data_IF_073402217268
#
_entry.id   IF_073402217268
#
_cell.length_a   1.000
_cell.length_b   1.000
_cell.length_c   1.000
_cell.angle_alpha   90.00
_cell.angle_beta   90.00
_cell.angle_gamma   90.00
#
_symmetry.space_group_name_H-M   'P 1'
#
loop_
_entity.id
_entity.type
_entity.pdbx_description
1 polymer ?
#
# COMPACT_ATOMS: atom_id res chain seq x y z
N UNK A 1 -5.66 -10.01 -22.24
CA UNK A 1 -7.92 -10.38 -21.54
C UNK A 1 -8.94 -9.23 -22.03
N UNK A 2 -8.73 -8.29 -21.52
CA UNK A 2 -9.91 -7.08 -22.00
C UNK A 2 -10.59 -6.93 -23.60
N UNK A 3 -9.01 -6.68 -24.04
CA UNK A 3 -10.01 -6.69 -25.41
C UNK A 3 -10.72 -8.15 -26.06
N UNK A 4 -10.37 -9.11 -25.46
CA UNK A 4 -10.11 -10.73 -26.17
C UNK A 4 -11.74 -10.66 -25.42
N UNK A 5 -12.01 -10.03 -24.31
CA UNK A 5 -13.42 -10.41 -23.42
C UNK A 5 -14.44 -9.54 -24.04
N UNK A 6 -13.72 -7.90 -24.51
CA UNK A 6 -14.54 -7.17 -25.44
C UNK A 6 -15.38 -7.51 -26.88
N UNK A 7 -14.44 -7.95 -27.49
CA UNK A 7 -14.42 -9.18 -29.10
C UNK A 7 -15.53 -10.30 -28.39
N UNK A 8 -15.38 -10.99 -27.43
CA UNK A 8 -16.41 -12.44 -27.20
C UNK A 8 -17.44 -11.32 -27.21
N UNK A 9 -17.75 -10.44 -26.61
CA UNK A 9 -19.15 -9.76 -25.85
C UNK A 9 -19.58 -8.94 -27.03
N UNK A 10 -19.42 -8.21 -27.96
CA UNK A 10 -19.74 -7.01 -28.88
C UNK A 10 -19.44 -8.10 -30.00
N UNK A 11 -18.68 -8.69 -30.68
CA UNK A 11 -17.66 -9.15 -32.32
C UNK A 11 -17.42 -7.96 -32.61
N UNK A 12 -16.79 -6.86 -32.02
CA UNK A 12 -16.54 -5.67 -32.73
C UNK A 12 -14.92 -5.39 -32.71
N UNK A 13 -14.32 -5.39 -34.02
CA UNK A 13 -13.04 -5.01 -34.45
C UNK A 13 -12.80 -3.98 -34.45
N UNK A 14 -11.83 -3.49 -33.15
CA UNK A 14 -11.50 -2.46 -33.23
C UNK A 14 -9.79 -2.39 -33.87
N UNK A 15 -9.26 -1.19 -34.51
CA UNK A 15 -8.22 -1.07 -34.94
C UNK A 15 -7.01 -1.46 -33.53
N UNK A 16 -7.17 -0.74 -32.52
CA UNK A 16 -6.39 -1.75 -31.69
C UNK A 16 -6.12 -3.03 -31.52
N UNK A 17 -7.50 -3.75 -31.80
CA UNK A 17 -7.37 -4.92 -31.23
C UNK A 17 -6.71 -5.57 -32.39
N UNK A 18 -7.11 -5.30 -33.62
CA UNK A 18 -6.45 -5.87 -34.61
C UNK A 18 -5.12 -5.77 -34.74
N UNK A 19 -4.19 -4.86 -34.18
CA UNK A 19 -2.75 -4.39 -33.63
C UNK A 19 -2.23 -5.19 -32.71
N UNK A 20 -2.71 -5.17 -31.80
CA UNK A 20 -2.48 -6.20 -30.56
C UNK A 20 -2.31 -7.65 -30.97
N UNK A 21 -3.87 -7.97 -31.78
CA UNK A 21 -3.51 -9.63 -32.04
C UNK A 21 -3.24 -10.27 -33.15
N UNK A 22 -2.74 -9.04 -33.77
CA UNK A 22 -1.05 -9.28 -34.77
C UNK A 22 -0.04 -9.98 -34.16
N UNK A 23 0.19 -8.68 -33.38
CA UNK A 23 1.59 -8.74 -32.22
C UNK A 23 1.59 -10.02 -31.60
N UNK A 24 0.12 -10.32 -30.91
CA UNK A 24 0.06 -11.77 -29.82
C UNK A 24 0.12 -12.87 -30.94
N UNK A 25 -0.31 -13.25 -32.02
CA UNK A 25 -0.40 -14.39 -32.70
C UNK A 25 1.05 -15.05 -32.89
N UNK A 26 1.38 -15.79 -32.82
CA UNK A 26 2.56 -16.90 -33.10
C UNK A 26 2.18 -17.34 -34.27
N UNK A 27 2.98 -17.83 -34.31
CA UNK A 27 3.25 -18.45 -36.25
C UNK A 27 1.88 -19.74 -36.26
N UNK A 28 2.01 -20.24 -35.02
CA UNK A 28 0.71 -21.17 -34.56
C UNK A 28 -0.84 -20.95 -34.64
N UNK A 29 -1.02 -19.71 -33.99
CA UNK A 29 -2.03 -19.30 -33.86
C UNK A 29 -2.89 -18.07 -35.53
N UNK A 30 -1.46 -17.87 -36.40
CA UNK A 30 -1.86 -17.56 -37.54
C UNK A 30 -3.32 -17.38 -38.24
N UNK A 31 -3.24 -19.03 -38.22
CA UNK A 31 -4.72 -19.58 -39.02
C UNK A 31 -5.86 -19.84 -37.96
N UNK A 32 -5.86 -19.66 -37.20
CA UNK A 32 -7.13 -20.03 -35.99
C UNK A 32 -7.87 -18.09 -36.17
N UNK A 33 -9.20 -18.48 -36.08
CA UNK A 33 -10.48 -17.32 -36.14
C UNK A 33 -10.03 -16.99 -34.70
N UNK A 34 -10.29 -15.25 -34.77
CA UNK A 34 -10.27 -14.32 -33.46
C UNK A 34 -11.08 -14.64 -32.20
N UNK A 35 -11.93 -15.83 -32.43
CA UNK A 35 -13.00 -15.89 -31.41
C UNK A 35 -12.06 -17.53 -30.70
N UNK A 36 -12.03 -18.13 -31.20
CA UNK A 36 -10.75 -19.45 -30.29
C UNK A 36 -9.12 -18.36 -30.10
N UNK A 37 -8.66 -17.51 -30.55
CA UNK A 37 -7.88 -17.38 -30.05
C UNK A 37 -7.84 -16.28 -28.79
N UNK A 38 -9.18 -15.77 -28.91
CA UNK A 38 -9.30 -14.51 -27.81
C UNK A 38 -9.88 -15.70 -26.18
N UNK A 39 -10.79 -16.95 -26.46
CA UNK A 39 -10.79 -18.03 -25.68
C UNK A 39 -9.62 -18.74 -25.17
N UNK A 40 -8.97 -19.05 -26.10
CA UNK A 40 -7.22 -19.23 -25.43
C UNK A 40 -6.58 -18.35 -25.07
N UNK A 41 -6.45 -17.34 -24.99
CA UNK A 41 -5.42 -16.59 -24.86
C UNK A 41 -6.00 -16.05 -23.26
N UNK A 42 -7.60 -16.01 -22.72
CA UNK A 42 -8.07 -15.48 -21.81
C UNK A 42 -7.86 -17.36 -20.77
N UNK A 43 -7.66 -18.08 -21.14
CA UNK A 43 -7.43 -19.57 -20.46
C UNK A 43 -5.88 -19.37 -20.12
N UNK A 44 -5.27 -19.46 -21.08
CA UNK A 44 -3.39 -19.63 -20.87
C UNK A 44 -3.30 -18.27 -19.99
N UNK A 45 -4.13 -17.12 -19.87
CA UNK A 45 -4.15 -15.89 -18.84
C UNK A 45 -4.30 -16.65 -17.89
N UNK A 46 -5.94 -16.75 -17.30
CA UNK A 46 -6.04 -17.21 -16.29
C UNK A 46 -4.92 -18.36 -15.28
N UNK A 47 -4.42 -19.29 -16.51
CA UNK A 47 -3.77 -20.29 -15.70
C UNK A 47 -2.50 -19.66 -15.59
N UNK A 48 -1.50 -18.18 -16.04
CA UNK A 48 -0.55 -17.88 -15.64
C UNK A 48 -0.80 -17.09 -14.31
N UNK A 49 -1.74 -16.93 -14.55
CA UNK A 49 -2.47 -15.89 -12.79
C UNK A 49 -2.38 -17.13 -11.92
N UNK A 50 -2.99 -18.50 -11.73
CA UNK A 50 -2.99 -19.49 -11.13
C UNK A 50 -1.40 -20.07 -10.82
N UNK A 51 -1.07 -20.57 -11.52
CA UNK A 51 0.69 -20.93 -11.36
C UNK A 51 1.14 -19.78 -10.37
N UNK A 52 1.08 -18.41 -10.98
CA UNK A 52 1.72 -17.16 -9.96
C UNK A 52 1.57 -17.55 -8.30
N UNK A 53 0.26 -17.62 -7.81
CA UNK A 53 -0.13 -18.12 -6.69
C UNK A 53 0.53 -19.24 -6.32
N UNK A 54 0.59 -20.47 -6.80
CA UNK A 54 1.41 -21.46 -6.68
C UNK A 54 3.09 -21.03 -6.17
N UNK A 55 3.57 -20.13 -7.02
CA UNK A 55 5.24 -19.74 -6.63
C UNK A 55 4.73 -18.97 -5.62
N UNK A 56 4.00 -18.41 -4.92
CA UNK A 56 3.73 -17.53 -3.68
C UNK A 56 3.54 -19.04 -3.08
N UNK A 57 2.88 -20.19 -3.00
CA UNK A 57 2.49 -20.54 -2.12
C UNK A 57 3.88 -21.83 -1.45
N UNK A 58 4.54 -21.70 -2.79
CA UNK A 58 5.94 -23.07 -3.03
C UNK A 58 6.89 -21.94 -1.79
N UNK A 59 6.75 -20.19 -1.69
CA UNK A 59 7.76 -19.48 -0.95
C UNK A 59 7.44 -19.46 0.07
N UNK A 60 6.14 -19.61 0.43
CA UNK A 60 5.52 -19.56 2.01
C UNK A 60 5.95 -20.37 2.40
N UNK A 61 5.98 -22.25 1.93
CA UNK A 61 6.31 -23.45 2.26
C UNK A 61 7.80 -23.13 2.62
N UNK A 62 8.65 -22.52 1.73
CA UNK A 62 10.44 -22.38 1.99
C UNK A 62 10.09 -21.58 3.17
N UNK A 63 9.78 -20.81 3.69
CA UNK A 63 10.26 -19.61 4.48
C UNK A 63 9.77 -20.65 5.85
N UNK A 64 8.14 -21.26 6.14
CA UNK A 64 7.88 -22.20 7.06
C UNK A 64 8.60 -23.02 7.59
N UNK A 65 9.40 -23.84 6.52
CA UNK A 65 10.19 -24.65 6.84
C UNK A 65 11.26 -24.57 7.27
N UNK A 66 11.93 -23.27 7.21
CA UNK A 66 13.11 -22.47 7.19
C UNK A 66 13.02 -21.71 8.57
N UNK A 67 11.60 -21.71 9.36
CA UNK A 67 11.23 -20.91 10.48
C UNK A 67 11.21 -22.57 11.23
N UNK A 68 10.74 -23.38 11.29
CA UNK A 68 10.53 -24.30 12.08
C UNK A 68 11.83 -25.11 12.41
N UNK A 69 12.69 -25.46 11.28
CA UNK A 69 13.93 -25.41 11.41
C UNK A 69 15.04 -25.06 12.44
N UNK A 70 14.14 -23.36 12.28
CA UNK A 70 15.25 -22.50 13.40
C UNK A 70 14.69 -21.86 14.38
N UNK A 71 13.68 -22.52 14.37
CA UNK A 71 12.76 -22.19 15.94
C UNK A 71 13.55 -21.40 17.04
N UNK A 72 14.17 -22.74 16.83
CA UNK A 72 14.96 -23.27 18.40
C UNK A 72 16.32 -21.96 18.69
N UNK A 73 16.78 -21.62 17.27
CA UNK A 73 17.24 -19.82 17.68
C UNK A 73 17.09 -18.82 17.91
N UNK A 74 15.24 -18.66 17.83
CA UNK A 74 14.90 -17.70 18.04
C UNK A 74 14.61 -17.70 19.69
N UNK A 75 15.06 -16.22 20.39
CA UNK A 75 14.28 -15.91 21.78
C UNK A 75 13.02 -16.69 22.20
N UNK A 76 12.86 -17.51 22.80
CA UNK A 76 12.11 -18.32 23.18
C UNK A 76 10.85 -17.45 24.60
N UNK A 77 9.70 -17.48 24.60
CA UNK A 77 9.25 -16.30 25.13
C UNK A 77 9.78 -17.13 26.82
N UNK A 78 10.11 -16.19 27.74
CA UNK A 78 10.70 -16.95 29.05
C UNK A 78 9.42 -17.81 29.82
N UNK A 79 9.67 -18.96 29.88
CA UNK A 79 8.48 -19.73 30.40
C UNK A 79 8.22 -18.94 31.30
N UNK A 80 6.92 -19.11 31.60
CA UNK A 80 6.29 -18.20 33.07
C UNK A 80 6.86 -19.04 33.96
N UNK A 81 8.13 -18.39 34.34
CA UNK A 81 8.00 -18.57 35.79
C UNK A 81 6.96 -18.22 36.68
N UNK A 82 6.52 -19.35 37.27
CA UNK A 82 5.39 -18.85 38.83
C UNK A 82 6.11 -18.01 39.44
N UNK A 83 5.34 -16.78 39.14
CA UNK A 83 5.76 -15.27 39.69
C UNK A 83 5.21 -15.66 41.21
N UNK A 84 6.24 -15.65 42.16
CA UNK A 84 6.23 -15.22 43.30
C UNK A 84 4.90 -14.53 43.32
N UNK A 85 4.01 -15.33 43.89
CA UNK A 85 2.78 -14.54 44.73
C UNK A 85 3.14 -12.85 45.46
N UNK A 86 3.33 -11.92 44.54
CA UNK A 86 3.99 -10.51 44.96
C UNK A 86 2.45 -9.97 45.29
N UNK A 87 1.86 -9.53 46.77
CA UNK A 87 0.99 -9.49 47.43
C UNK A 87 1.05 -7.96 47.43
N UNK A 88 0.61 -7.04 45.93
CA UNK A 88 0.51 -5.76 45.73
C UNK A 88 -0.22 -4.94 46.59
N UNK A 89 -0.26 -4.21 46.98
CA UNK A 89 -1.56 -2.95 47.88
C UNK A 89 -2.01 -2.95 46.72
N UNK A 90 -3.53 -2.80 47.19
CA UNK A 90 -4.66 -2.36 46.82
C UNK A 90 -4.19 -0.61 45.80
N UNK A 91 -3.30 -0.02 46.43
CA UNK A 91 -2.82 1.13 45.75
C UNK A 91 -1.84 1.06 44.73
N UNK A 92 -0.70 -0.15 44.57
CA UNK A 92 -0.60 -1.13 43.52
C UNK A 92 -1.06 -1.20 42.40
N UNK A 93 -1.85 -1.85 42.87
CA UNK A 93 -3.11 -2.80 41.73
C UNK A 93 -4.11 -1.66 40.90
N UNK A 94 -4.37 -0.74 41.86
CA UNK A 94 -4.78 0.38 40.83
C UNK A 94 -4.03 1.44 40.08
N UNK A 95 -2.91 1.06 40.37
CA UNK A 95 -1.81 2.39 39.84
C UNK A 95 -1.38 1.41 38.57
N UNK A 96 -1.21 0.61 38.32
CA UNK A 96 -0.97 -0.38 37.15
C UNK A 96 -2.47 -0.90 36.21
N UNK A 97 -3.08 -1.19 37.33
CA UNK A 97 -4.41 -1.12 36.13
C UNK A 97 -4.41 0.35 34.99
N UNK A 98 -4.63 1.78 35.94
CA UNK A 98 -4.99 2.62 35.20
C UNK A 98 -3.78 3.04 34.42
N UNK A 99 -2.48 2.44 34.68
CA UNK A 99 -1.01 2.29 33.44
C UNK A 99 -1.21 1.40 32.09
N UNK A 100 -2.12 0.39 32.03
CA UNK A 100 -2.73 -0.70 31.65
C UNK A 100 -4.02 0.22 30.35
N UNK A 101 -4.80 0.39 31.04
CA UNK A 101 -5.54 1.19 30.40
C UNK A 101 -5.07 2.52 29.83
N UNK A 102 -4.07 3.55 30.38
CA UNK A 102 -3.51 4.75 29.07
C UNK A 102 -2.96 3.95 28.22
N UNK A 103 -2.19 2.97 28.21
CA UNK A 103 -1.44 1.88 27.30
C UNK A 103 -2.04 2.00 25.90
N UNK A 104 -3.42 1.03 26.44
CA UNK A 104 -4.44 0.59 25.81
C UNK A 104 -5.18 2.04 25.04
N UNK A 105 -5.10 2.80 25.84
CA UNK A 105 -5.80 3.96 24.68
C UNK A 105 -5.10 4.78 24.49
N UNK A 106 -3.70 4.63 23.92
CA UNK A 106 -2.92 5.30 23.26
C UNK A 106 -2.76 4.40 22.17
N UNK A 107 -2.59 3.38 22.47
CA UNK A 107 -2.99 2.35 21.12
C UNK A 107 -4.07 2.21 20.52
N UNK A 108 -5.52 2.66 21.11
CA UNK A 108 -6.50 2.33 20.14
C UNK A 108 -6.36 3.36 19.22
N UNK A 109 -6.20 5.01 20.22
CA UNK A 109 -5.80 6.08 19.32
C UNK A 109 -5.46 6.08 17.96
N UNK A 110 -3.65 5.15 18.22
CA UNK A 110 -2.86 5.08 17.15
C UNK A 110 -3.69 4.43 16.06
N UNK A 111 -4.39 3.45 16.27
CA UNK A 111 -5.03 2.48 15.57
C UNK A 111 -6.26 3.36 14.99
N UNK A 112 -7.14 3.93 15.48
CA UNK A 112 -7.90 5.22 14.98
C UNK A 112 -7.41 5.80 13.77
N UNK A 113 -6.52 6.20 13.75
CA UNK A 113 -5.58 7.00 12.77
C UNK A 113 -4.80 6.40 11.69
N UNK A 114 -4.46 5.00 11.92
CA UNK A 114 -3.47 4.33 10.79
C UNK A 114 -4.66 3.90 9.97
N UNK A 115 -5.79 3.49 10.39
CA UNK A 115 -7.26 2.87 9.58
C UNK A 115 -7.14 3.59 8.00
N UNK A 116 -7.00 5.48 8.69
CA UNK A 116 -7.39 6.65 7.45
C UNK A 116 -6.18 6.34 6.87
N UNK A 117 -4.41 6.22 6.98
CA UNK A 117 -3.33 5.80 6.52
C UNK A 117 -3.18 4.66 5.55
N UNK A 118 -3.94 3.69 6.18
CA UNK A 118 -3.89 2.74 5.36
C UNK A 118 -4.91 2.55 4.39
N UNK A 119 -5.87 3.05 4.11
CA UNK A 119 -6.78 3.28 3.25
C UNK A 119 -6.43 3.97 2.50
N UNK A 120 -5.55 5.24 2.48
CA UNK A 120 -5.09 6.48 1.62
C UNK A 120 -3.16 5.47 0.62
N UNK A 121 -2.63 4.80 1.55
CA UNK A 121 -1.78 4.26 1.62
C UNK A 121 -1.86 3.00 0.48
N UNK A 122 -2.91 2.53 0.75
CA UNK A 122 -2.85 0.92 -0.36
C UNK A 122 -3.55 1.46 -1.22
N UNK A 123 -4.05 2.73 -2.01
CA UNK A 123 -4.22 3.17 -3.16
C UNK A 123 -3.26 3.08 -4.48
N UNK A 124 -1.86 2.81 -3.78
CA UNK A 124 -0.72 2.29 -4.56
C UNK A 124 -1.22 1.35 -5.68
N UNK A 125 -1.61 -0.04 -4.56
CA UNK A 125 -1.75 -0.87 -5.36
C UNK A 125 -2.93 -1.00 -6.14
N UNK A 126 -4.11 -0.28 -6.49
CA UNK A 126 -5.22 -0.21 -6.81
C UNK A 126 -5.62 0.80 -7.68
N UNK A 127 -5.95 2.21 -7.06
CA UNK A 127 -5.96 3.57 -8.08
C UNK A 127 -4.93 4.11 -9.01
N UNK A 128 -3.96 3.61 -8.10
CA UNK A 128 -2.76 4.12 -9.15
C UNK A 128 -2.22 3.22 -9.84
N UNK A 129 -2.21 2.06 -9.64
CA UNK A 129 -2.71 1.17 -11.38
C UNK A 129 -3.46 1.70 -12.30
N UNK A 130 -4.98 1.61 -12.28
CA UNK A 130 -5.96 2.85 -13.18
C UNK A 130 -5.49 3.82 -13.45
N UNK A 131 -4.86 4.98 -12.53
CA UNK A 131 -4.08 5.90 -13.02
C UNK A 131 -3.17 5.52 -14.11
N UNK A 132 -2.19 4.66 -13.77
CA UNK A 132 -1.43 4.12 -15.19
C UNK A 132 -1.86 3.87 -16.13
N UNK A 133 -2.44 2.94 -16.41
CA UNK A 133 -3.05 2.63 -17.39
C UNK A 133 -4.10 3.80 -18.47
N UNK A 134 -5.02 4.44 -17.53
CA UNK A 134 -5.61 5.76 -18.40
C UNK A 134 -4.56 6.72 -18.44
N UNK A 135 -3.29 7.33 -17.56
CA UNK A 135 -3.40 8.70 -17.69
C UNK A 135 -1.84 8.49 -18.44
N UNK A 136 -1.18 7.44 -18.13
CA UNK A 136 0.28 7.31 -18.20
C UNK A 136 0.55 6.31 -19.52
N UNK A 137 1.59 7.03 -19.98
CA UNK A 137 1.62 6.35 -21.33
C UNK A 137 3.05 5.02 -21.10
N UNK A 138 2.24 3.89 -20.84
CA UNK A 138 2.88 2.25 -20.53
C UNK A 138 3.34 1.51 -21.62
N UNK A 139 3.06 1.60 -22.55
CA UNK A 139 3.09 1.11 -24.05
C UNK A 139 3.83 -0.07 -23.91
N UNK A 140 5.19 0.20 -22.63
CA UNK A 140 6.32 -0.96 -23.43
C UNK A 140 5.89 -1.86 -21.96
N UNK A 141 5.19 -1.80 -20.56
CA UNK A 141 5.27 -2.31 -19.46
C UNK A 141 4.04 -2.08 -19.19
N UNK A 142 3.16 -3.55 -18.72
CA UNK A 142 1.69 -3.45 -18.28
C UNK A 142 1.23 -2.59 -17.11
N UNK A 143 0.04 -1.97 -16.98
CA UNK A 143 0.33 -0.70 -16.01
C UNK A 143 -0.15 -1.69 -14.47
N UNK A 144 -0.33 -3.33 -14.60
CA UNK A 144 -0.10 -3.81 -12.95
C UNK A 144 1.69 -4.38 -12.69
N UNK A 145 2.42 -4.16 -13.81
CA UNK A 145 4.26 -4.71 -13.40
C UNK A 145 4.18 -3.34 -12.67
N UNK A 146 4.21 -1.86 -12.93
CA UNK A 146 4.01 -0.90 -12.13
C UNK A 146 4.23 -0.95 -10.78
N UNK A 147 3.71 -1.69 -10.02
CA UNK A 147 3.25 -1.81 -8.71
C UNK A 147 4.48 -2.32 -8.34
N UNK A 148 4.96 -3.33 -9.09
CA UNK A 148 6.42 -4.36 -8.83
C UNK A 148 7.41 -3.46 -8.57
N UNK A 149 7.50 -1.81 -8.95
CA UNK A 149 8.97 -0.82 -8.46
C UNK A 149 8.57 -0.81 -6.58
N UNK A 150 7.08 -0.57 -5.97
CA UNK A 150 7.41 -0.59 -4.37
C UNK A 150 8.38 -1.73 -3.82
N UNK A 151 8.22 -3.00 -3.90
CA UNK A 151 8.82 -4.06 -3.07
C UNK A 151 10.02 -3.73 -3.70
N UNK A 152 10.83 -3.39 -5.04
CA UNK A 152 11.74 -3.44 -5.88
C UNK A 152 12.78 -2.03 -4.48
N UNK A 153 12.07 -0.93 -4.54
CA UNK A 153 12.25 0.40 -3.50
C UNK A 153 12.19 -0.19 -2.00
N UNK A 154 11.22 -1.13 -1.65
CA UNK A 154 11.11 -1.52 -0.17
C UNK A 154 12.80 -2.46 -0.27
N UNK A 155 13.05 -2.98 -1.10
CA UNK A 155 14.81 -4.04 -0.59
C UNK A 155 15.84 -2.59 -1.37
N UNK A 156 15.76 -2.42 -1.89
CA UNK A 156 16.67 -0.95 -2.38
C UNK A 156 17.04 0.10 -1.25
N UNK A 157 16.06 0.43 -0.64
CA UNK A 157 15.27 1.80 0.51
C UNK A 157 15.80 1.51 2.08
N UNK A 158 15.52 -0.25 2.04
CA UNK A 158 15.94 -0.24 3.78
C UNK A 158 16.82 -0.15 4.41
N UNK A 159 18.08 -0.64 3.73
CA UNK A 159 18.83 -0.95 4.31
C UNK A 159 19.55 1.23 4.50
N UNK A 160 19.15 1.86 3.47
CA UNK A 160 19.71 3.01 3.11
C UNK A 160 18.82 3.82 4.86
N UNK A 161 17.67 3.48 4.98
CA UNK A 161 16.81 4.51 5.93
C UNK A 161 17.35 4.09 7.31
N UNK A 162 17.37 2.01 7.35
CA UNK A 162 18.00 1.78 8.71
C UNK A 162 19.45 2.50 9.08
N UNK A 163 20.38 2.69 7.93
CA UNK A 163 21.68 3.23 7.97
C UNK A 163 21.29 4.92 8.97
N UNK A 164 20.52 5.25 7.69
CA UNK A 164 20.10 7.34 8.41
C UNK A 164 19.52 7.26 9.83
N UNK A 165 18.38 6.16 10.38
CA UNK A 165 18.76 5.89 11.59
C UNK A 165 19.38 5.61 12.84
N UNK A 166 20.41 4.80 12.33
CA UNK A 166 21.57 4.24 13.18
C UNK A 166 22.34 5.66 12.64
N UNK A 167 22.81 6.12 12.27
CA UNK A 167 23.73 7.44 11.95
C UNK A 167 23.02 8.59 13.00
N UNK A 168 21.95 8.95 13.11
CA UNK A 168 20.90 9.71 13.55
C UNK A 168 20.98 9.28 15.47
N UNK A 169 21.08 7.80 15.72
CA UNK A 169 21.01 7.47 17.13
C UNK A 169 22.44 7.99 17.74
N UNK A 170 23.45 7.08 16.69
CA UNK A 170 24.94 7.01 16.58
C UNK A 170 24.94 8.96 17.45
N UNK A 171 24.72 9.92 16.70
CA UNK A 171 24.66 11.24 17.12
C UNK A 171 24.24 11.90 18.26
N UNK A 172 23.00 11.02 19.36
CA UNK A 172 22.29 11.43 20.33
C UNK A 172 20.75 11.76 19.83
N UNK A 173 20.59 12.07 18.57
CA UNK A 173 19.18 12.45 17.94
C UNK A 173 18.47 10.95 17.72
N UNK A 174 18.18 10.84 18.48
CA UNK A 174 17.52 9.50 18.40
C UNK A 174 16.10 10.17 18.09
N UNK A 175 15.41 10.10 16.94
CA UNK A 175 13.95 10.21 16.56
C UNK A 175 12.59 9.02 17.75
N UNK A 176 12.35 9.69 17.96
CA UNK A 176 10.68 8.31 18.69
C UNK A 176 10.20 8.11 17.59
N UNK A 177 9.54 6.74 18.04
CA UNK A 177 8.90 5.68 17.28
C UNK A 177 7.71 6.83 16.55
N UNK A 178 6.81 6.98 17.35
CA UNK A 178 5.18 7.99 17.24
C UNK A 178 6.19 9.24 16.09
N UNK A 179 7.38 9.93 16.00
CA UNK A 179 7.35 10.95 15.28
C UNK A 179 8.07 10.79 13.56
N UNK A 180 8.15 9.34 13.73
CA UNK A 180 8.99 8.37 12.73
C UNK A 180 7.56 8.14 11.73
N UNK A 181 6.84 7.79 12.67
CA UNK A 181 5.16 7.52 11.98
C UNK A 181 4.65 8.72 11.05
N UNK A 182 4.76 9.59 12.47
CA UNK A 182 4.06 11.15 11.46
C UNK A 182 5.13 11.86 10.39
N UNK A 183 6.04 11.25 10.29
CA UNK A 183 7.26 11.89 9.20
C UNK A 183 6.44 10.77 7.94
N UNK A 184 6.37 9.42 7.98
CA UNK A 184 6.04 9.04 7.01
C UNK A 184 4.63 9.35 6.89
N UNK A 185 3.30 9.48 7.47
CA UNK A 185 2.34 10.22 6.80
C UNK A 185 2.49 11.01 6.29
N UNK A 186 3.95 12.33 6.84
CA UNK A 186 3.82 13.34 5.58
C UNK A 186 4.48 13.18 4.62
N UNK A 187 5.44 11.77 4.51
CA UNK A 187 6.10 11.46 3.25
C UNK A 187 4.69 11.33 2.19
N UNK A 188 3.60 10.18 2.84
CA UNK A 188 2.83 9.63 1.56
C UNK A 188 2.01 11.03 1.68
N UNK A 189 1.63 12.22 2.12
CA UNK A 189 0.90 12.96 1.75
C UNK A 189 1.67 13.66 0.98
N UNK A 190 2.53 14.20 1.24
CA UNK A 190 3.54 14.77 -0.07
C UNK A 190 3.34 13.75 -1.48
N UNK A 191 3.14 12.52 -1.18
CA UNK A 191 3.57 11.28 -2.73
C UNK A 191 1.86 11.93 -3.49
N UNK A 192 0.72 12.20 -2.54
CA UNK A 192 -0.25 12.26 -2.95
C UNK A 192 -1.02 13.79 -3.19
N UNK A 193 -0.06 15.06 -2.25
CA UNK A 193 0.31 15.88 -3.08
C UNK A 193 0.92 16.32 -4.11
N UNK A 194 1.81 15.35 -4.84
CA UNK A 194 2.01 15.31 -6.24
C UNK A 194 1.70 15.13 -7.21
N UNK A 195 0.63 13.68 -6.92
CA UNK A 195 -0.31 13.50 -8.16
C UNK A 195 -1.32 14.75 -7.85
N UNK A 196 -1.83 14.94 -7.05
CA UNK A 196 -2.84 16.12 -7.23
C UNK A 196 -2.28 17.20 -8.08
N UNK A 197 -1.27 17.51 -7.69
CA UNK A 197 -0.69 18.83 -8.09
C UNK A 197 -0.42 18.69 -9.76
N UNK A 198 0.16 17.29 -10.20
CA UNK A 198 0.34 16.81 -11.11
C UNK A 198 -1.15 16.86 -11.87
N UNK A 199 -2.05 15.82 -11.88
CA UNK A 199 -3.39 16.11 -12.49
C UNK A 199 -3.94 17.40 -12.61
N UNK A 200 -3.82 18.58 -11.42
CA UNK A 200 -4.14 19.73 -12.14
C UNK A 200 -3.38 20.23 -12.84
N UNK A 201 -2.52 20.16 -13.01
CA UNK A 201 -1.50 21.09 -14.20
C UNK A 201 -2.09 20.68 -15.70
N UNK A 202 -2.43 19.07 -15.52
CA UNK A 202 -2.41 18.22 -16.89
C UNK A 202 -4.29 18.29 -17.24
N UNK A 203 -4.80 19.05 -16.26
CA UNK A 203 -6.50 19.52 -16.17
C UNK A 203 -7.25 17.90 -16.52
N UNK A 204 -6.45 16.49 -16.16
CA UNK A 204 -7.23 15.30 -16.10
C UNK A 204 -8.48 15.48 -15.52
N UNK A 205 -9.50 14.91 -16.49
CA UNK A 205 -10.78 15.08 -16.19
C UNK A 205 -10.56 13.24 -15.52
N UNK A 206 -12.30 13.07 -15.18
CA UNK A 206 -12.41 11.72 -14.46
C UNK A 206 -11.93 10.70 -15.49
N UNK A 207 -11.32 9.53 -14.98
CA UNK A 207 -11.36 8.29 -15.39
C UNK A 207 -12.21 7.43 -16.88
N UNK A 208 -13.33 7.90 -16.73
CA UNK A 208 -14.71 7.33 -17.72
C UNK A 208 -14.64 8.39 -18.65
N UNK A 209 -14.75 9.92 -18.26
CA UNK A 209 -14.33 10.48 -19.80
C UNK A 209 -13.27 10.63 -20.37
N UNK A 210 -12.08 10.55 -19.61
CA UNK A 210 -10.51 10.49 -20.59
C UNK A 210 -10.69 9.15 -21.84
N UNK A 211 -10.95 8.27 -21.45
CA UNK A 211 -11.62 6.54 -21.88
C UNK A 211 -12.57 6.85 -22.68
N UNK A 212 -13.48 7.63 -22.82
CA UNK A 212 -14.00 8.10 -23.87
C UNK A 212 -13.72 9.10 -24.88
N UNK A 213 -12.66 9.80 -24.84
CA UNK A 213 -12.00 10.56 -25.80
C UNK A 213 -11.40 9.71 -26.80
N UNK A 214 -11.74 9.97 -28.22
CA UNK A 214 -10.70 9.47 -28.89
C UNK A 214 -9.21 10.42 -29.31
N UNK A 215 -8.38 10.42 -30.18
CA UNK A 215 -7.24 10.74 -29.85
C UNK A 215 -7.34 12.51 -30.53
N UNK A 216 -8.42 12.71 -31.46
CA UNK A 216 -8.64 14.08 -31.82
C UNK A 216 -9.46 14.76 -30.94
N UNK A 217 -10.56 14.19 -30.15
CA UNK A 217 -10.56 15.02 -29.12
C UNK A 217 -10.04 15.59 -27.72
N UNK A 218 -8.81 14.43 -27.58
CA UNK A 218 -7.95 14.40 -26.46
C UNK A 218 -7.26 15.81 -27.26
N UNK A 219 -6.39 15.63 -28.05
CA UNK A 219 -5.91 16.65 -28.89
C UNK A 219 -6.36 18.20 -28.95
N UNK A 220 -7.46 18.16 -29.41
CA UNK A 220 -8.42 19.56 -28.88
C UNK A 220 -8.44 20.15 -27.76
N UNK A 221 -8.52 18.95 -26.78
CA UNK A 221 -8.50 19.77 -25.25
C UNK A 221 -7.28 19.39 -25.33
N UNK A 222 -6.38 19.85 -25.68
CA UNK A 222 -5.21 19.73 -25.05
C UNK A 222 -4.06 18.75 -23.99
N UNK A 223 -5.03 17.45 -24.13
CA UNK A 223 -4.68 16.43 -23.18
C UNK A 223 -3.56 15.41 -24.06
N UNK A 224 -2.67 14.88 -22.94
CA UNK A 224 -1.82 14.53 -22.92
C UNK A 224 -1.34 13.09 -21.88
N UNK A 225 -1.63 11.81 -22.61
CA UNK A 225 -0.80 10.89 -21.69
C UNK A 225 0.45 11.17 -20.93
N UNK A 226 0.53 11.20 -19.26
CA UNK A 226 1.79 11.50 -18.36
C UNK A 226 3.20 10.58 -19.46
N UNK A 227 3.93 11.22 -19.00
CA UNK A 227 5.06 9.87 -18.91
C UNK A 227 5.61 9.16 -17.49
N UNK A 228 6.36 8.07 -18.00
CA UNK A 228 5.85 7.09 -16.56
C UNK A 228 6.69 7.45 -15.51
N UNK A 229 7.45 8.65 -15.66
CA UNK A 229 8.04 9.30 -14.52
C UNK A 229 7.80 9.61 -13.16
N UNK A 230 6.13 9.61 -13.79
CA UNK A 230 5.51 10.29 -12.26
C UNK A 230 5.00 8.90 -11.19
N UNK A 231 4.81 7.74 -11.98
CA UNK A 231 4.45 7.05 -11.52
C UNK A 231 5.56 6.39 -10.42
N UNK A 232 7.25 6.20 -11.14
CA UNK A 232 8.56 6.25 -10.40
C UNK A 232 8.70 6.98 -9.02
N UNK A 233 8.38 8.26 -9.37
CA UNK A 233 8.43 9.39 -8.12
C UNK A 233 7.64 9.28 -6.94
N UNK A 234 5.93 8.50 -7.57
CA UNK A 234 4.60 8.72 -6.77
C UNK A 234 5.31 7.23 -5.81
N UNK A 235 5.50 6.05 -5.86
CA UNK A 235 6.07 4.74 -6.15
C UNK A 235 7.28 4.79 -4.77
N UNK A 236 8.15 5.78 -5.01
CA UNK A 236 9.53 6.09 -4.45
C UNK A 236 9.26 7.25 -3.05
N UNK A 237 8.03 7.92 -3.18
CA UNK A 237 7.88 8.64 -2.12
C UNK A 237 6.90 7.92 -1.25
N UNK A 238 6.11 7.29 -1.45
CA UNK A 238 5.25 5.61 -0.91
C UNK A 238 5.93 4.80 -0.19
N UNK A 239 7.00 4.69 -1.24
CA UNK A 239 8.25 3.24 -0.57
C UNK A 239 8.56 3.99 0.67
N UNK A 240 9.24 5.26 0.81
CA UNK A 240 10.02 5.80 1.96
C UNK A 240 9.04 5.87 3.10
N UNK A 241 7.52 6.22 2.78
CA UNK A 241 6.33 6.07 3.52
C UNK A 241 6.24 5.00 4.46
N UNK A 242 6.73 4.18 4.06
CA UNK A 242 6.12 2.72 4.27
C UNK A 242 7.12 2.24 5.53
N UNK A 243 8.40 2.43 4.92
CA UNK A 243 9.99 2.00 6.09
C UNK A 243 9.87 3.32 6.51
N UNK A 244 8.77 4.32 6.67
CA UNK A 244 8.89 4.82 8.15
C UNK A 244 7.46 4.14 9.07
N UNK A 245 6.56 3.62 8.71
CA UNK A 245 5.78 2.91 8.91
C UNK A 245 5.37 1.79 9.77
N UNK A 246 5.34 1.40 8.81
CA UNK A 246 5.14 -0.66 8.84
C UNK A 246 5.77 -1.51 9.85
N UNK A 247 7.29 -1.34 9.86
CA UNK A 247 8.03 -2.14 10.59
C UNK A 247 8.05 -1.34 12.25
N UNK A 248 8.04 0.29 11.95
CA UNK A 248 8.06 0.60 13.11
C UNK A 248 6.65 0.73 14.37
N UNK A 249 5.24 0.57 13.05
CA UNK A 249 3.99 0.61 14.03
C UNK A 249 4.25 -0.25 14.69
N UNK A 250 4.86 -1.62 14.17
CA UNK A 250 4.57 -3.15 14.71
C UNK A 250 5.58 -3.10 16.07
N UNK A 251 6.76 -2.36 15.61
CA UNK A 251 7.56 -2.30 16.86
C UNK A 251 7.32 -0.93 18.40
N UNK A 252 6.55 -0.13 17.97
CA UNK A 252 5.71 0.65 18.84
C UNK A 252 4.51 0.00 19.59
N UNK A 253 3.79 -0.77 18.53
CA UNK A 253 2.48 -1.58 19.63
C UNK A 253 3.27 -2.49 20.27
N UNK A 254 4.51 -3.29 19.75
CA UNK A 254 4.78 -4.11 20.92
C UNK A 254 5.55 -3.64 21.95
N UNK A 255 5.79 -2.13 22.23
CA UNK A 255 6.48 -1.56 23.42
C UNK A 255 5.46 -0.88 24.21
N UNK A 256 3.92 -0.51 23.32
CA UNK A 256 2.80 0.09 24.27
C UNK A 256 2.74 -1.28 25.21
N UNK A 257 1.92 -2.21 24.51
CA UNK A 257 1.20 -3.21 24.89
C UNK A 257 1.56 -3.95 25.88
N UNK A 258 0.78 -4.56 26.86
CA UNK A 258 1.09 -4.90 28.04
C UNK A 258 1.65 -6.59 28.00
N UNK A 259 2.66 -7.21 28.44
CA UNK A 259 2.95 -8.18 27.50
C UNK A 259 2.18 -9.27 27.71
N UNK A 260 1.14 -10.03 28.49
CA UNK A 260 -0.05 -10.56 28.10
C UNK A 260 -1.15 -10.57 27.47
N UNK A 261 -1.13 -8.89 26.32
CA UNK A 261 -2.35 -8.91 25.58
C UNK A 261 -0.82 -8.95 24.50
N UNK A 262 0.25 -8.66 24.35
CA UNK A 262 0.98 -8.06 23.08
C UNK A 262 0.44 -8.69 21.57
N UNK A 263 0.55 -9.61 21.58
CA UNK A 263 -0.36 -10.84 20.35
C UNK A 263 -1.42 -10.01 19.96
N UNK A 264 -2.56 -9.61 20.89
CA UNK A 264 -3.75 -9.05 20.91
C UNK A 264 -4.07 -8.09 20.10
N UNK A 265 -2.92 -6.81 20.68
CA UNK A 265 -2.48 -5.90 19.98
C UNK A 265 -1.77 -5.71 18.95
N UNK A 266 -0.63 -6.60 18.34
CA UNK A 266 -0.35 -7.00 17.40
C UNK A 266 -1.38 -7.18 16.45
N UNK A 267 -2.55 -8.20 16.97
CA UNK A 267 -3.10 -8.44 15.82
C UNK A 267 -4.36 -7.26 15.54
N UNK A 268 -4.55 -6.52 16.54
CA UNK A 268 -5.41 -5.27 16.12
C UNK A 268 -4.75 -4.36 15.09
N UNK A 269 -3.42 -4.59 15.40
CA UNK A 269 -2.79 -3.24 14.08
C UNK A 269 -2.75 -4.08 12.97
N UNK A 270 -3.16 -5.47 12.62
CA UNK A 270 -3.01 -5.84 11.33
C UNK A 270 -4.69 -5.94 10.77
N UNK A 271 -5.32 -5.98 11.91
CA UNK A 271 -6.90 -5.56 12.04
C UNK A 271 -7.56 -4.21 11.18
N UNK A 272 -6.61 -3.24 11.84
CA UNK A 272 -6.55 -1.35 11.36
C UNK A 272 -6.11 -1.43 9.97
N UNK A 273 -5.20 -2.40 9.89
CA UNK A 273 -4.82 -2.41 8.19
C UNK A 273 -6.10 -2.99 7.47
N UNK A 274 -6.42 -4.05 7.44
CA UNK A 274 -7.80 -4.53 6.99
C UNK A 274 -8.64 -3.50 6.66
N UNK A 275 -9.03 -3.16 7.80
CA UNK A 275 -10.43 -2.27 7.94
C UNK A 275 -10.40 -0.84 6.76
N UNK A 276 -8.53 -0.63 6.99
CA UNK A 276 -8.46 0.55 5.85
C UNK A 276 -8.60 -0.17 4.30
N UNK A 277 -8.05 -1.45 4.04
CA UNK A 277 -8.62 -2.17 3.01
C UNK A 277 -10.03 -2.21 2.50
N UNK A 278 -10.85 -2.30 3.30
CA UNK A 278 -12.21 -2.54 2.77
C UNK A 278 -13.06 -1.16 1.91
N UNK A 279 -11.79 -0.04 2.04
CA UNK A 279 -12.59 0.67 1.52
C UNK A 279 -11.62 1.61 0.04
N UNK A 280 -10.80 0.59 -0.27
CA UNK A 280 -9.99 0.74 -1.47
C UNK A 280 -10.82 0.94 -2.55
N UNK A 281 -11.87 0.32 -2.56
CA UNK A 281 -12.46 0.24 -4.09
C UNK A 281 -13.10 1.79 -4.08
N UNK A 282 -13.56 2.31 -3.19
CA UNK A 282 -13.87 3.92 -3.16
C UNK A 282 -13.08 4.70 -3.83
N UNK A 283 -11.64 4.39 -3.36
CA UNK A 283 -10.63 5.12 -4.31
C UNK A 283 -10.98 5.49 -5.97
N UNK A 284 -10.78 3.62 -6.82
CA UNK A 284 -11.43 3.51 -7.90
C UNK A 284 -12.43 4.02 -8.48
N UNK A 285 -13.56 3.96 -7.71
CA UNK A 285 -14.80 5.09 -8.05
C UNK A 285 -14.43 6.72 -7.81
N UNK A 286 -13.97 7.01 -7.37
CA UNK A 286 -13.50 8.59 -7.19
C UNK A 286 -12.59 8.62 -8.51
N UNK A 287 -11.96 8.19 -9.17
CA UNK A 287 -10.94 8.09 -9.99
C UNK A 287 -12.07 8.00 -11.06
N UNK A 288 -13.37 7.49 -11.10
CA UNK A 288 -13.87 7.08 -12.01
C UNK A 288 -15.08 8.47 -12.18
N UNK A 289 -15.21 8.77 -11.19
CA UNK A 289 -16.49 9.92 -11.28
C UNK A 289 -17.01 11.50 -10.33
N UNK A 290 -15.18 11.40 -9.99
CA UNK A 290 -15.09 12.67 -9.94
C UNK A 290 -14.52 13.93 -11.28
N UNK A 291 -15.24 14.92 -11.17
CA UNK A 291 -15.38 15.76 -12.36
C UNK A 291 -13.30 15.79 -12.89
N UNK A 292 -12.62 15.63 -11.96
CA UNK A 292 -11.28 15.75 -12.06
C UNK A 292 -10.41 15.12 -11.32
N UNK A 293 -9.25 15.01 -11.86
CA UNK A 293 -8.52 13.55 -10.90
C UNK A 293 -7.53 14.14 -10.18
N UNK A 294 -7.57 15.28 -10.00
CA UNK A 294 -6.83 15.91 -8.57
C UNK A 294 -7.89 15.92 -7.29
N UNK A 295 -9.05 15.48 -7.90
CA UNK A 295 -9.98 15.83 -6.33
C UNK A 295 -9.72 14.59 -5.66
N UNK A 296 -9.82 13.57 -6.54
CA UNK A 296 -9.38 11.74 -5.87
C UNK A 296 -8.23 11.89 -4.90
N UNK A 297 -6.86 12.39 -5.46
CA UNK A 297 -5.59 12.66 -4.82
C UNK A 297 -5.64 13.62 -3.43
N UNK A 298 -6.23 14.68 -3.89
CA UNK A 298 -6.46 15.66 -2.44
C UNK A 298 -7.32 14.92 -1.57
N UNK A 299 -8.18 13.91 -1.43
CA UNK A 299 -8.84 13.77 -0.45
C UNK A 299 -7.73 12.61 0.16
N UNK A 300 -7.15 11.71 -0.78
CA UNK A 300 -6.17 10.86 -0.29
C UNK A 300 -4.93 11.65 0.71
N UNK A 301 -4.27 12.88 0.00
CA UNK A 301 -3.54 13.71 0.47
C UNK A 301 -3.81 14.02 1.96
N UNK A 302 -5.18 14.69 1.89
CA UNK A 302 -5.76 15.24 2.78
C UNK A 302 -5.95 14.27 4.13
N UNK A 303 -6.36 12.74 4.05
CA UNK A 303 -5.93 11.88 5.14
C UNK A 303 -4.88 11.50 5.59
N UNK A 304 -4.11 11.56 4.69
CA UNK A 304 -2.44 11.35 5.61
C UNK A 304 -2.03 12.44 6.19
N UNK A 305 -2.51 13.48 5.52
CA UNK A 305 -1.70 15.23 5.99
C UNK A 305 -2.68 15.67 7.61
N UNK A 306 -3.89 15.38 7.70
CA UNK A 306 -5.00 14.83 9.01
C UNK A 306 -4.36 13.82 9.94
N UNK A 307 -3.90 12.65 9.50
CA UNK A 307 -3.51 11.59 10.39
C UNK A 307 -2.01 12.34 10.79
N UNK A 308 -1.11 12.56 9.81
CA UNK A 308 -0.16 12.74 10.54
C UNK A 308 -0.15 14.63 11.74
N UNK A 309 -1.04 15.22 11.26
CA UNK A 309 -1.56 16.29 12.40
C UNK A 309 -1.49 15.93 13.48
N UNK A 310 -2.96 14.99 13.65
CA UNK A 310 -3.34 14.12 15.24
C UNK A 310 -2.32 12.97 15.43
N UNK A 311 -1.67 12.28 14.77
CA UNK A 311 -0.51 12.26 15.50
C UNK A 311 0.61 12.94 15.98
N UNK A 312 0.74 13.89 15.40
CA UNK A 312 1.97 15.06 15.99
C UNK A 312 1.46 15.75 16.85
N UNK A 313 -0.35 16.19 17.16
CA UNK A 313 -0.73 16.46 18.23
C UNK A 313 -0.42 15.15 19.26
N UNK A 314 -0.52 14.14 19.43
CA UNK A 314 -0.24 13.19 20.43
C UNK A 314 1.18 12.78 20.69
N UNK A 315 1.80 13.35 19.79
CA UNK A 315 3.40 12.69 19.91
C UNK A 315 3.90 13.22 21.38
N UNK A 316 3.77 13.49 22.42
CA UNK A 316 4.43 14.13 23.54
C UNK A 316 3.79 12.72 24.90
N UNK A 317 2.40 13.03 24.51
CA UNK A 317 1.27 11.92 25.10
C UNK A 317 1.85 10.37 24.86
N UNK A 318 2.27 10.23 23.53
CA UNK A 318 2.33 8.83 23.25
C UNK A 318 4.24 8.45 24.01
N UNK A 319 5.08 9.57 23.69
CA UNK A 319 6.30 9.69 24.32
C UNK A 319 6.15 9.15 25.72
N UNK A 320 5.43 9.77 26.46
CA UNK A 320 4.89 9.58 27.87
C UNK A 320 4.51 8.10 28.41
N UNK A 321 3.63 7.58 27.35
CA UNK A 321 3.53 6.03 27.71
C UNK A 321 3.96 5.26 27.27
N UNK A 322 4.75 5.22 26.22
CA UNK A 322 5.91 4.69 25.98
C UNK A 322 6.81 4.16 26.37
N UNK A 323 7.29 5.13 27.60
CA UNK A 323 8.61 4.61 28.87
C UNK A 323 7.83 4.12 29.87
#
# INVERSE_FOLDING_TARGET
>A
PALCHQYLADGVVTTKFTETMEAAKTATYQLVDNATFCQDYIEVFNQGIHFSFIASVIAMLISLTIFLATKKIFPQPAKKEKAAVVEYSAAEKAAMANEIKQRLYALFAVLGIVIFFWFSFHQNGQSLSYFARDFVNTDSIAPEIWQARNPFFVILLTPIIMWIFSALARRGKEISTPRKIAIGMAIAGAAFLFLTIYSYIYNYPSATEFRSMDANTMAAAGLTKSGPMVLVVTYFLLTVAELFISPLGLSFVSKIAPRHLQGICQGLWLTATAIGNLFIALGVTMLNTFPQQWMCWAVFAGFCLISMGVMLGMVKWLEKVAK
#
